data_IF_649668770832
#
_entry.id   IF_649668770832
#
_cell.length_a   1.000
_cell.length_b   1.000
_cell.length_c   1.000
_cell.angle_alpha   90.00
_cell.angle_beta   90.00
_cell.angle_gamma   90.00
#
_symmetry.space_group_name_H-M   'P 1'
#
loop_
_entity.id
_entity.type
_entity.pdbx_description
1 polymer ?
#
# COMPACT_ATOMS: atom_id res chain seq x y z
N UNK A 1 18.62 3.48 -5.54
CA UNK A 1 17.24 1.97 -5.48
C UNK A 1 17.91 1.51 -6.64
N UNK A 2 18.47 0.20 -6.45
CA UNK A 2 18.40 -0.70 -7.74
C UNK A 2 17.01 -0.92 -8.38
N UNK A 3 16.77 -1.53 -9.51
CA UNK A 3 15.98 -1.50 -10.33
C UNK A 3 15.00 -3.01 -9.53
N UNK A 4 15.81 -3.83 -8.99
CA UNK A 4 15.37 -5.12 -8.37
C UNK A 4 14.45 -4.65 -7.40
N UNK A 5 15.08 -3.51 -6.63
CA UNK A 5 14.27 -3.06 -5.39
C UNK A 5 12.49 -2.15 -5.67
N UNK A 6 13.10 -1.85 -7.16
CA UNK A 6 11.26 -1.24 -7.04
C UNK A 6 10.35 -2.59 -7.69
N UNK A 7 11.07 -3.32 -8.37
CA UNK A 7 10.26 -4.93 -8.38
C UNK A 7 9.90 -5.85 -6.87
N UNK A 8 10.71 -5.84 -5.74
CA UNK A 8 10.31 -5.93 -4.66
C UNK A 8 9.08 -5.07 -4.36
N UNK A 9 8.97 -3.84 -4.43
CA UNK A 9 8.11 -3.20 -3.68
C UNK A 9 6.73 -3.44 -4.63
N UNK A 10 6.95 -3.64 -5.58
CA UNK A 10 5.57 -4.01 -6.37
C UNK A 10 5.50 -5.37 -6.54
N UNK A 11 5.87 -6.81 -5.71
CA UNK A 11 5.27 -7.71 -5.22
C UNK A 11 6.22 -9.14 -6.00
N UNK A 12 7.34 -8.45 -7.06
CA UNK A 12 8.26 -9.25 -7.28
C UNK A 12 7.12 -9.81 -8.82
N UNK A 13 6.51 -9.59 -9.31
CA UNK A 13 5.50 -10.31 -10.13
C UNK A 13 5.08 -9.77 -10.78
N UNK A 14 4.27 -10.47 -12.50
CA UNK A 14 3.80 -9.81 -13.12
C UNK A 14 2.36 -9.68 -12.88
N UNK A 15 1.53 -8.60 -12.67
CA UNK A 15 0.08 -8.69 -12.00
C UNK A 15 -1.25 -9.02 -12.92
N UNK A 16 -1.34 -9.45 -13.70
CA UNK A 16 -1.50 -10.35 -15.21
C UNK A 16 -1.91 -11.39 -14.83
N UNK A 17 0.15 -11.78 -15.32
CA UNK A 17 -0.45 -13.66 -15.85
C UNK A 17 0.72 -14.38 -14.73
N UNK A 18 0.83 -13.23 -13.39
CA UNK A 18 2.03 -14.25 -12.33
C UNK A 18 3.33 -14.88 -12.74
N UNK A 19 3.87 -14.42 -13.61
CA UNK A 19 5.49 -14.12 -13.99
C UNK A 19 6.27 -13.84 -13.02
N UNK A 20 6.90 -14.36 -12.41
CA UNK A 20 8.13 -14.35 -11.30
C UNK A 20 8.99 -13.68 -11.44
N UNK A 21 10.04 -12.63 -10.97
CA UNK A 21 11.33 -12.19 -10.90
C UNK A 21 11.75 -12.88 -11.00
N UNK A 22 11.40 -13.78 -9.63
CA UNK A 22 13.03 -15.19 -9.66
C UNK A 22 13.07 -16.06 -10.36
N UNK A 23 11.74 -16.36 -11.07
CA UNK A 23 11.81 -17.41 -11.82
C UNK A 23 12.74 -17.50 -13.44
N UNK A 24 11.88 -15.69 -13.65
CA UNK A 24 12.83 -15.01 -14.88
C UNK A 24 14.25 -15.73 -14.64
N UNK A 25 15.11 -14.77 -13.32
CA UNK A 25 16.18 -14.84 -13.35
C UNK A 25 16.64 -16.10 -13.23
N UNK A 26 15.87 -17.02 -12.48
CA UNK A 26 16.61 -18.32 -12.70
C UNK A 26 16.94 -18.97 -13.70
N UNK A 27 15.92 -18.83 -14.18
CA UNK A 27 16.28 -19.54 -16.16
C UNK A 27 16.61 -18.91 -17.14
N UNK A 28 16.55 -17.96 -17.29
CA UNK A 28 17.07 -16.62 -17.70
C UNK A 28 18.37 -15.84 -17.72
N UNK A 29 18.61 -15.79 -16.28
CA UNK A 29 19.81 -15.00 -15.21
C UNK A 29 19.98 -13.66 -15.90
N UNK A 30 18.84 -12.97 -16.29
CA UNK A 30 18.91 -11.93 -16.28
C UNK A 30 17.54 -11.26 -16.77
N UNK A 31 16.91 -9.75 -16.03
CA UNK A 31 16.15 -9.01 -16.13
C UNK A 31 15.70 -7.93 -17.17
N UNK A 32 16.66 -7.72 -17.84
CA UNK A 32 16.68 -6.68 -18.98
C UNK A 32 15.45 -6.84 -19.61
N UNK A 33 14.45 -6.18 -19.64
CA UNK A 33 13.24 -5.46 -20.79
C UNK A 33 12.62 -7.22 -21.14
N UNK A 34 12.19 -7.23 -19.22
CA UNK A 34 11.76 -8.42 -19.11
C UNK A 34 10.04 -7.54 -18.53
N UNK A 35 10.53 -6.71 -17.76
CA UNK A 35 8.86 -6.28 -16.66
C UNK A 35 9.05 -4.87 -16.91
N UNK A 36 7.85 -4.28 -16.81
CA UNK A 36 8.02 -3.14 -17.08
C UNK A 36 6.67 -2.26 -16.08
N UNK A 37 6.71 -1.17 -15.66
CA UNK A 37 5.64 -0.40 -14.35
C UNK A 37 4.87 0.39 -15.51
N UNK A 38 3.68 0.21 -15.45
CA UNK A 38 2.54 0.24 -16.32
C UNK A 38 1.79 1.23 -15.60
N UNK A 39 1.31 2.59 -15.72
CA UNK A 39 0.60 3.29 -15.22
C UNK A 39 -1.11 2.78 -15.33
N UNK A 40 -1.66 2.88 -14.30
CA UNK A 40 -3.25 2.40 -14.49
C UNK A 40 -3.55 3.78 -15.40
N UNK A 41 -3.68 5.06 -15.01
CA UNK A 41 -4.04 6.43 -15.00
C UNK A 41 -2.30 6.90 -15.92
N UNK A 42 -2.69 7.10 -16.99
CA UNK A 42 -1.36 7.54 -17.83
C UNK A 42 -1.49 8.99 -17.28
N UNK A 43 -2.23 9.77 -17.19
CA UNK A 43 -2.76 11.07 -16.60
C UNK A 43 -1.68 11.63 -15.45
N UNK A 44 -2.01 10.80 -14.70
CA UNK A 44 -1.59 10.87 -13.57
C UNK A 44 -0.06 11.02 -13.24
N UNK A 45 0.64 10.79 -14.38
CA UNK A 45 2.39 10.60 -14.58
C UNK A 45 3.17 11.53 -14.59
N UNK A 46 4.10 11.23 -13.77
CA UNK A 46 4.76 12.58 -13.28
C UNK A 46 5.43 13.29 -14.56
N UNK A 47 5.62 14.65 -14.71
CA UNK A 47 5.91 14.92 -16.24
C UNK A 47 7.87 14.37 -16.23
N UNK A 48 8.60 14.39 -14.76
CA UNK A 48 9.91 14.22 -15.37
C UNK A 48 10.02 12.73 -14.99
N UNK A 49 9.29 11.59 -14.90
CA UNK A 49 9.27 10.35 -15.17
C UNK A 49 10.22 9.34 -14.63
N UNK A 50 11.26 10.10 -16.06
CA UNK A 50 12.22 9.11 -16.26
C UNK A 50 13.47 9.47 -15.58
N UNK A 51 13.67 10.64 -15.16
CA UNK A 51 14.42 11.40 -14.01
C UNK A 51 14.74 10.86 -12.77
N UNK A 52 12.49 10.50 -12.56
CA UNK A 52 12.45 10.20 -10.70
C UNK A 52 12.33 8.51 -11.01
N UNK A 53 13.10 7.95 -11.77
CA UNK A 53 12.80 6.29 -12.06
C UNK A 53 14.47 5.93 -12.03
N UNK A 54 15.37 6.86 -12.16
CA UNK A 54 16.51 6.69 -12.19
C UNK A 54 17.47 7.33 -10.67
N UNK A 55 16.80 8.23 -10.30
CA UNK A 55 17.36 8.84 -9.34
C UNK A 55 17.76 7.80 -7.98
N UNK A 56 18.35 8.02 -6.83
CA UNK A 56 18.49 7.47 -5.72
C UNK A 56 17.71 7.75 -4.69
N UNK A 57 16.72 7.30 -4.59
CA UNK A 57 15.71 6.76 -3.59
C UNK A 57 15.12 8.61 -2.98
N UNK A 58 14.06 8.97 -3.73
CA UNK A 58 13.20 9.90 -2.69
C UNK A 58 11.81 9.66 -2.63
N UNK A 59 10.93 10.24 -2.25
CA UNK A 59 9.54 9.65 -1.78
C UNK A 59 8.88 9.91 -3.23
N UNK A 60 9.09 10.41 -3.77
CA UNK A 60 8.30 11.05 -4.71
C UNK A 60 8.50 9.81 -6.04
N UNK A 61 9.66 9.03 -5.89
CA UNK A 61 9.84 7.83 -6.54
C UNK A 61 8.68 6.59 -6.40
N UNK A 62 8.11 6.60 -4.93
CA UNK A 62 7.52 5.48 -4.83
C UNK A 62 6.07 5.71 -5.15
N UNK A 63 5.72 7.31 -4.55
CA UNK A 63 4.45 7.91 -5.02
C UNK A 63 4.25 7.62 -6.56
N UNK A 64 5.17 7.68 -7.27
CA UNK A 64 5.00 7.47 -8.59
C UNK A 64 4.39 5.97 -8.88
N UNK A 65 5.47 4.82 -8.32
CA UNK A 65 5.33 3.77 -8.39
C UNK A 65 3.76 3.05 -7.90
N UNK A 66 2.71 3.70 -6.95
CA UNK A 66 1.92 3.59 -6.65
C UNK A 66 0.63 3.84 -7.36
N UNK A 67 1.33 4.94 -8.55
CA UNK A 67 0.02 4.73 -9.62
C UNK A 67 0.30 3.73 -10.63
N UNK A 68 1.01 2.91 -10.47
CA UNK A 68 1.75 1.72 -11.61
C UNK A 68 1.22 0.82 -10.83
N UNK A 69 1.34 -0.76 -12.13
CA UNK A 69 1.02 -2.36 -11.70
C UNK A 69 2.66 -2.40 -12.30
N UNK A 70 3.38 -3.49 -11.78
CA UNK A 70 4.37 -4.50 -12.50
C UNK A 70 3.81 -5.47 -13.52
N UNK A 71 4.48 -5.24 -14.80
CA UNK A 71 3.93 -6.56 -15.51
C UNK A 71 4.77 -7.12 -16.38
N UNK A 72 4.90 -7.98 -17.44
CA UNK A 72 5.64 -8.50 -18.24
C UNK A 72 5.56 -7.73 -19.57
N UNK A 73 6.60 -7.37 -19.86
CA UNK A 73 6.78 -6.78 -21.40
C UNK A 73 5.69 -7.36 -22.39
N UNK A 74 4.78 -8.94 -22.27
CA UNK A 74 4.15 -9.51 -23.16
C UNK A 74 2.74 -8.57 -22.81
N UNK A 75 2.86 -9.16 -21.35
CA UNK A 75 1.21 -8.83 -20.89
C UNK A 75 1.25 -7.01 -21.02
N UNK A 76 2.64 -6.12 -20.82
CA UNK A 76 2.28 -4.94 -21.19
C UNK A 76 1.71 -4.26 -22.53
N UNK A 77 2.43 -5.22 -23.63
CA UNK A 77 2.50 -4.78 -24.99
C UNK A 77 0.50 -5.33 -25.22
N UNK A 78 -0.12 -6.37 -24.47
CA UNK A 78 -1.30 -6.92 -24.83
C UNK A 78 -2.24 -5.94 -24.44
N UNK A 79 -2.55 -5.07 -23.07
CA UNK A 79 -3.06 -4.19 -22.59
C UNK A 79 -2.94 -3.06 -23.47
N UNK A 80 -1.97 -2.76 -24.30
CA UNK A 80 -1.72 -1.66 -25.34
C UNK A 80 -2.65 -1.81 -26.01
N UNK A 81 -2.73 -2.89 -26.85
CA UNK A 81 -3.12 -3.15 -27.89
C UNK A 81 -4.38 -3.39 -27.75
N UNK A 82 -4.74 -3.86 -26.85
CA UNK A 82 -6.59 -4.32 -26.90
C UNK A 82 -7.42 -3.24 -26.56
N UNK A 83 -6.43 -2.04 -25.53
CA UNK A 83 -6.70 -1.12 -25.27
C UNK A 83 -8.02 -1.12 -24.14
N UNK A 84 -8.43 -1.81 -23.67
CA UNK A 84 -9.53 -1.63 -22.70
C UNK A 84 -9.36 -1.47 -21.61
N UNK A 85 -9.91 0.24 -21.33
CA UNK A 85 -10.05 0.67 -19.44
C UNK A 85 -11.32 0.43 -19.44
N UNK A 86 -11.36 0.65 -18.28
CA UNK A 86 -12.82 -0.02 -17.32
C UNK A 86 -12.83 0.77 -16.44
N UNK A 87 -14.16 1.41 -15.64
CA UNK A 87 -14.26 1.75 -14.34
C UNK A 87 -15.13 0.95 -13.90
N UNK A 88 -15.11 0.43 -12.52
CA UNK A 88 -15.74 -0.56 -11.81
C UNK A 88 -16.35 0.10 -10.77
N UNK A 89 -17.65 0.01 -10.54
CA UNK A 89 -18.07 0.43 -9.46
C UNK A 89 -18.23 -1.11 -8.02
N UNK A 90 -17.29 -1.26 -7.30
CA UNK A 90 -17.62 -2.78 -6.60
C UNK A 90 -18.19 -2.35 -5.25
N UNK A 91 -19.06 -3.13 -5.08
CA UNK A 91 -20.01 -2.89 -4.01
C UNK A 91 -20.04 -4.19 -2.91
N UNK A 92 -19.25 -4.37 -1.56
CA UNK A 92 -19.35 -4.73 -0.61
C UNK A 92 -20.30 -4.75 0.08
N UNK A 93 -21.06 -6.29 0.41
CA UNK A 93 -22.14 -5.96 1.39
C UNK A 93 -21.54 -6.97 2.76
N UNK A 94 -20.99 -6.04 4.27
CA UNK A 94 -20.89 -6.47 5.85
C UNK A 94 -21.02 -6.16 6.58
N UNK A 95 -21.82 -7.10 7.44
CA UNK A 95 -22.36 -6.38 8.59
C UNK A 95 -23.29 -5.42 8.72
N UNK A 96 -24.67 -6.18 7.74
CA UNK A 96 -25.89 -4.91 7.28
C UNK A 96 -25.12 -3.49 6.37
N UNK A 97 -24.10 -3.45 6.53
CA UNK A 97 -23.36 -2.10 5.85
C UNK A 97 -23.44 -2.83 4.02
N UNK A 98 -23.80 -1.10 3.02
CA UNK A 98 -22.79 -1.86 2.09
C UNK A 98 -21.98 -0.43 1.88
N UNK A 99 -20.50 -1.09 1.39
CA UNK A 99 -19.76 0.07 1.39
C UNK A 99 -19.42 -0.44 -0.31
N UNK A 100 -19.44 0.94 -1.06
CA UNK A 100 -18.56 1.16 -2.40
C UNK A 100 -17.81 1.92 -2.72
N UNK A 101 -16.82 1.45 -3.66
CA UNK A 101 -16.01 2.39 -4.58
C UNK A 101 -15.40 1.79 -5.89
N UNK A 102 -15.27 3.43 -6.66
CA UNK A 102 -14.97 3.45 -7.61
C UNK A 102 -13.53 2.89 -8.00
N UNK A 103 -13.50 1.94 -8.94
CA UNK A 103 -11.74 1.44 -9.22
C UNK A 103 -12.12 1.75 -10.84
N UNK A 104 -10.02 2.03 -11.26
CA UNK A 104 -10.28 1.99 -12.23
C UNK A 104 -9.16 1.01 -13.09
N UNK A 105 -8.84 0.78 -14.07
CA UNK A 105 -8.27 -0.76 -14.42
C UNK A 105 -8.54 -0.25 -15.68
N UNK A 106 -7.42 -1.76 -16.10
CA UNK A 106 -7.12 -2.45 -17.25
C UNK A 106 -7.85 -3.86 -17.47
N UNK A 107 -8.46 -4.44 -18.45
CA UNK A 107 -9.07 -5.67 -18.71
C UNK A 107 -7.95 -6.33 -19.92
N UNK A 108 -7.37 -6.93 -19.43
CA UNK A 108 -7.30 -8.24 -20.78
C UNK A 108 -7.77 -9.49 -20.94
N UNK A 109 -8.51 -9.47 -22.11
CA UNK A 109 -9.18 -10.62 -22.48
C UNK A 109 -8.68 -11.72 -23.43
N UNK A 110 -8.12 -13.22 -22.68
CA UNK A 110 -7.75 -14.19 -23.18
C UNK A 110 -9.22 -15.00 -24.02
N UNK A 111 -8.86 -14.93 -25.38
CA UNK A 111 -10.13 -15.51 -26.41
C UNK A 111 -10.29 -16.65 -26.26
N UNK A 112 -9.51 -17.27 -26.58
CA UNK A 112 -9.05 -18.81 -26.11
C UNK A 112 -9.23 -19.65 -25.06
N UNK A 113 -8.66 -19.00 -23.80
CA UNK A 113 -9.36 -19.22 -22.14
C UNK A 113 -10.42 -18.61 -22.16
N UNK A 114 -11.22 -18.14 -22.66
CA UNK A 114 -12.90 -16.83 -22.47
C UNK A 114 -12.42 -16.63 -21.27
N UNK A 115 -11.33 -15.72 -20.78
CA UNK A 115 -10.88 -15.20 -19.55
C UNK A 115 -10.76 -13.71 -19.67
N UNK A 116 -11.61 -12.99 -18.84
CA UNK A 116 -10.97 -11.56 -18.50
C UNK A 116 -10.21 -11.10 -16.90
N UNK A 117 -9.57 -10.51 -17.01
CA UNK A 117 -8.59 -9.88 -16.28
C UNK A 117 -8.71 -8.42 -15.99
N UNK A 118 -9.30 -8.29 -14.86
CA UNK A 118 -8.76 -6.77 -14.37
C UNK A 118 -7.79 -6.11 -13.76
N UNK A 119 -6.99 -5.54 -13.76
CA UNK A 119 -5.83 -4.85 -13.54
C UNK A 119 -5.90 -3.47 -12.99
N UNK A 120 -5.42 -3.23 -11.93
CA UNK A 120 -5.30 -2.36 -11.26
C UNK A 120 -4.49 -1.52 -10.18
N UNK A 121 -3.80 -0.56 -9.96
CA UNK A 121 -3.22 -0.25 -8.61
C UNK A 121 -3.87 0.06 -7.09
N UNK A 122 -5.46 0.16 -7.84
CA UNK A 122 -6.45 0.28 -6.04
C UNK A 122 -6.41 -1.01 -5.38
N UNK A 123 -6.00 -2.10 -5.83
CA UNK A 123 -6.15 -3.60 -5.18
C UNK A 123 -6.17 -3.54 -3.44
N UNK A 124 -5.10 -2.47 -3.06
CA UNK A 124 -5.27 -2.43 -1.41
C UNK A 124 -6.21 -1.64 -0.99
N UNK A 125 -7.55 -1.16 -1.60
CA UNK A 125 -8.48 -0.28 -1.03
C UNK A 125 -9.80 -1.48 -0.58
N UNK A 126 -9.60 -2.82 -0.78
CA UNK A 126 -10.60 -3.65 -0.15
C UNK A 126 -9.42 -5.02 0.70
N UNK A 127 -8.53 -4.26 1.45
CA UNK A 127 -8.16 -4.99 2.67
C UNK A 127 -9.07 -4.73 3.75
N UNK A 128 -9.25 -5.53 4.66
CA UNK A 128 -9.77 -5.80 5.42
C UNK A 128 -9.19 -5.81 6.50
N UNK A 129 -9.37 -5.08 7.53
CA UNK A 129 -8.93 -5.22 9.09
C UNK A 129 -9.56 -5.02 9.74
N UNK A 130 -9.65 -5.72 11.48
CA UNK A 130 -10.43 -5.76 12.49
C UNK A 130 -10.37 -5.13 13.61
N UNK A 131 -11.14 -3.68 13.63
CA UNK A 131 -11.32 -2.60 14.82
C UNK A 131 -11.67 -3.20 15.94
N UNK A 132 -10.65 -3.27 16.62
CA UNK A 132 -11.31 -3.90 18.44
C UNK A 132 -10.70 -2.84 19.23
N UNK A 133 -11.92 -2.54 20.24
CA UNK A 133 -11.65 -1.94 21.50
C UNK A 133 -12.81 -2.86 22.37
N UNK A 134 -12.41 -2.81 24.02
CA UNK A 134 -13.63 -3.20 24.90
C UNK A 134 -15.09 -3.39 24.76
N UNK A 135 -15.43 -2.79 23.80
CA UNK A 135 -16.74 -2.91 23.68
C UNK A 135 -17.22 -3.42 22.49
N UNK A 136 -16.50 -3.14 21.22
CA UNK A 136 -16.62 -3.38 19.78
C UNK A 136 -15.71 -3.85 19.34
N UNK A 137 -16.11 -5.02 18.31
CA UNK A 137 -15.25 -5.07 17.02
C UNK A 137 -15.94 -4.77 15.70
N UNK A 138 -15.32 -4.55 15.18
CA UNK A 138 -15.98 -3.92 13.66
C UNK A 138 -14.87 -3.67 12.40
N UNK A 139 -15.27 -4.67 11.39
CA UNK A 139 -14.97 -4.91 10.08
C UNK A 139 -14.86 -3.34 9.41
N UNK A 140 -13.36 -3.21 9.37
CA UNK A 140 -12.89 -1.70 8.66
C UNK A 140 -11.98 -1.86 7.01
N UNK A 141 -12.25 -1.11 6.44
CA UNK A 141 -11.77 -1.59 4.94
C UNK A 141 -10.70 -0.40 4.77
N UNK A 142 -9.25 -0.54 3.76
CA UNK A 142 -8.00 0.24 3.87
C UNK A 142 -8.82 1.33 3.31
N UNK A 143 -9.31 1.67 2.31
CA UNK A 143 -10.29 3.06 1.71
C UNK A 143 -11.19 3.52 2.55
N UNK A 144 -11.64 3.16 3.54
CA UNK A 144 -12.43 3.73 4.63
C UNK A 144 -11.54 4.61 5.55
N UNK A 145 -10.13 4.00 6.11
CA UNK A 145 -9.00 4.76 6.46
C UNK A 145 -8.53 6.02 5.88
N UNK A 146 -7.92 4.95 4.34
CA UNK A 146 -7.72 6.21 3.50
C UNK A 146 -8.24 7.50 2.96
N UNK A 147 -9.94 7.04 3.10
CA UNK A 147 -10.80 8.28 2.70
C UNK A 147 -10.98 9.37 3.92
N UNK A 148 -11.23 8.61 5.35
CA UNK A 148 -11.15 9.14 6.54
C UNK A 148 -10.29 8.68 7.80
N UNK A 149 -9.21 10.22 7.74
CA UNK A 149 -8.29 9.32 8.60
C UNK A 149 -8.76 9.57 10.18
N UNK A 150 -9.44 10.15 10.26
CA UNK A 150 -10.03 10.74 11.24
C UNK A 150 -11.19 9.49 12.05
N UNK A 151 -11.53 8.60 11.29
CA UNK A 151 -11.96 7.11 11.85
C UNK A 151 -10.93 6.52 13.00
N UNK A 152 -9.42 6.23 12.65
CA UNK A 152 -8.76 6.08 13.30
C UNK A 152 -8.42 6.75 14.29
N UNK A 153 -8.08 8.04 14.70
CA UNK A 153 -7.99 8.95 15.39
C UNK A 153 -8.82 9.12 16.15
N UNK A 154 -10.31 8.90 15.84
CA UNK A 154 -11.38 8.52 16.64
C UNK A 154 -11.73 7.74 18.17
N UNK A 155 -10.77 6.42 17.22
CA UNK A 155 -10.95 5.30 17.97
C UNK A 155 -9.80 5.65 19.40
N UNK A 156 -8.50 6.31 19.04
CA UNK A 156 -7.50 6.22 19.44
C UNK A 156 -7.95 7.45 20.45
N UNK A 157 -8.25 8.61 19.90
CA UNK A 157 -8.32 9.99 21.08
C UNK A 157 -9.57 9.55 22.04
N UNK A 158 -10.36 8.79 21.49
CA UNK A 158 -11.71 8.05 22.69
C UNK A 158 -11.53 7.15 23.36
N UNK A 159 -10.53 6.48 23.73
CA UNK A 159 -9.47 5.68 24.85
C UNK A 159 -10.39 6.29 25.74
N UNK A 160 -10.68 5.77 27.00
CA UNK A 160 -10.96 5.22 28.27
C UNK A 160 -9.00 5.34 29.17
N UNK A 161 -9.24 5.98 30.32
CA UNK A 161 -8.17 5.55 30.88
C UNK A 161 -8.16 4.04 31.33
N UNK A 162 -6.35 3.67 31.12
CA UNK A 162 -6.46 1.99 31.32
C UNK A 162 -7.14 1.38 29.99
N UNK A 163 -7.65 1.77 29.23
CA UNK A 163 -8.04 1.15 27.99
C UNK A 163 -7.28 0.88 26.56
N UNK A 164 -7.18 0.11 25.65
CA UNK A 164 -6.61 -0.54 24.59
C UNK A 164 -7.91 -0.36 23.34
N UNK A 165 -7.18 -0.23 22.21
CA UNK A 165 -7.47 -0.49 20.72
C UNK A 165 -6.38 -0.84 20.15
N UNK A 166 -6.99 -2.19 19.58
CA UNK A 166 -6.44 -2.97 18.49
C UNK A 166 -6.99 -2.90 17.46
N UNK A 167 -5.62 -2.60 15.88
CA UNK A 167 -6.14 -3.35 14.80
C UNK A 167 -5.52 -4.73 14.21
N UNK A 168 -6.47 -5.55 13.58
CA UNK A 168 -6.08 -6.91 13.38
C UNK A 168 -5.90 -7.02 11.46
N UNK A 169 -5.08 -7.27 11.36
CA UNK A 169 -5.03 -7.83 10.10
C UNK A 169 -5.95 -9.09 9.63
N UNK A 170 -6.92 -9.00 8.95
CA UNK A 170 -8.11 -9.54 8.84
C UNK A 170 -7.55 -11.15 8.55
N UNK A 171 -6.67 -11.11 7.20
CA UNK A 171 -6.64 -12.37 6.69
C UNK A 171 -5.60 -12.99 7.18
N UNK A 172 -4.52 -12.73 8.22
CA UNK A 172 -3.85 -13.60 8.96
C UNK A 172 -3.73 -13.16 10.83
N UNK A 173 -4.83 -12.87 10.72
CA UNK A 173 -4.94 -12.41 12.55
C UNK A 173 -4.12 -11.65 13.44
N UNK A 174 -2.73 -10.77 12.68
CA UNK A 174 -1.86 -10.38 12.85
C UNK A 174 -2.38 -9.07 13.53
N UNK A 175 -1.94 -8.71 14.66
CA UNK A 175 -1.53 -7.47 15.14
C UNK A 175 -0.82 -6.57 14.57
N UNK A 176 -1.86 -5.01 14.11
CA UNK A 176 -0.93 -4.36 12.92
C UNK A 176 -0.91 -3.07 13.52
N UNK A 177 -1.56 -2.76 14.92
CA UNK A 177 -1.70 -1.41 15.31
C UNK A 177 -2.49 -1.89 16.66
N UNK A 178 -1.41 -1.53 18.22
CA UNK A 178 -1.62 -1.29 19.30
C UNK A 178 -2.12 0.00 19.85
N UNK A 179 -2.81 0.80 20.45
CA UNK A 179 -2.44 1.82 20.97
C UNK A 179 -3.26 2.18 22.35
N UNK A 180 -2.82 2.35 23.80
CA UNK A 180 -2.87 2.20 24.88
C UNK A 180 -3.08 3.72 25.69
N UNK A 181 -3.75 3.86 26.51
CA UNK A 181 -4.04 4.76 27.09
C UNK A 181 -3.57 4.62 28.86
N UNK A 182 -2.74 5.94 29.01
CA UNK A 182 -2.18 5.86 30.51
C UNK A 182 -2.12 7.38 31.09
N UNK A 183 -3.36 7.48 32.12
CA UNK A 183 -3.84 8.70 32.09
C UNK A 183 -4.05 9.99 30.78
N UNK A 184 -2.88 10.93 30.54
CA UNK A 184 -2.81 12.03 29.76
C UNK A 184 -1.50 11.15 28.49
N UNK A 185 -1.25 10.31 28.39
CA UNK A 185 -0.06 9.73 27.82
C UNK A 185 -0.85 8.37 27.14
N UNK A 186 0.04 8.42 25.52
CA UNK A 186 -0.67 7.29 24.68
C UNK A 186 0.68 6.24 24.44
N UNK A 187 0.44 5.04 23.96
CA UNK A 187 1.73 4.12 23.63
C UNK A 187 0.99 3.51 22.44
N UNK A 188 1.76 3.70 21.75
CA UNK A 188 1.17 3.29 19.99
C UNK A 188 2.16 2.29 19.20
N UNK A 189 1.82 0.90 19.42
CA UNK A 189 2.75 0.16 18.81
C UNK A 189 2.31 -0.04 17.22
N UNK A 190 3.14 0.22 15.78
CA UNK A 190 2.55 -0.12 14.73
C UNK A 190 3.56 -0.74 14.18
N UNK A 191 2.76 -1.85 13.57
CA UNK A 191 3.76 -2.76 12.78
C UNK A 191 3.83 -2.14 11.37
N UNK A 192 4.80 -2.39 10.45
CA UNK A 192 5.17 -2.07 9.29
C UNK A 192 4.00 -3.10 8.18
N UNK A 193 3.18 -4.16 8.82
CA UNK A 193 1.92 -4.94 7.97
C UNK A 193 0.73 -3.67 8.07
N UNK A 194 0.84 -3.01 8.74
CA UNK A 194 -0.11 -2.12 8.39
C UNK A 194 0.06 -0.84 7.38
N UNK A 195 -0.53 -1.33 6.71
CA UNK A 195 -0.09 -0.72 5.20
C UNK A 195 -0.60 0.65 4.54
N UNK A 196 -1.55 1.16 5.97
CA UNK A 196 -2.15 2.77 5.49
C UNK A 196 -1.51 3.55 6.47
N UNK A 197 -0.30 3.02 7.37
CA UNK A 197 0.37 3.95 7.99
C UNK A 197 1.72 4.47 7.26
N UNK A 198 1.86 5.73 7.11
CA UNK A 198 3.25 6.10 6.46
C UNK A 198 4.45 7.00 6.97
N UNK A 199 5.29 6.86 6.91
CA UNK A 199 6.31 7.92 7.66
C UNK A 199 7.21 8.62 6.54
N UNK A 200 6.88 9.78 6.25
CA UNK A 200 7.74 10.32 4.96
C UNK A 200 8.56 11.06 5.93
N UNK A 201 9.85 11.87 5.78
CA UNK A 201 10.97 12.33 6.93
C UNK A 201 11.35 13.66 6.10
N UNK A 202 10.08 14.19 5.90
CA UNK A 202 10.40 15.65 5.18
C UNK A 202 11.57 16.77 6.40
N UNK A 203 12.10 17.24 5.55
CA UNK A 203 13.39 17.92 6.18
C UNK A 203 14.33 17.27 7.47
N UNK A 204 14.48 15.81 7.75
CA UNK A 204 15.42 15.10 8.34
C UNK A 204 17.05 15.25 7.49
N UNK A 205 18.05 15.71 8.05
CA UNK A 205 19.45 15.45 7.62
C UNK A 205 18.91 13.73 6.65
N UNK A 206 19.57 13.85 5.76
CA UNK A 206 19.92 12.86 4.51
C UNK A 206 20.18 11.29 5.18
N UNK A 207 20.91 11.41 6.43
CA UNK A 207 21.49 9.89 7.20
C UNK A 207 20.77 9.42 8.20
N UNK A 208 19.99 10.44 8.44
CA UNK A 208 18.80 9.97 9.50
C UNK A 208 17.44 9.47 9.16
N UNK A 209 17.10 9.84 7.51
CA UNK A 209 16.03 9.26 7.07
C UNK A 209 15.96 8.15 6.84
N UNK A 210 14.63 7.53 7.33
CA UNK A 210 14.05 6.21 7.28
C UNK A 210 12.53 6.49 6.62
N UNK A 211 11.86 5.04 5.78
CA UNK A 211 10.68 5.79 5.07
C UNK A 211 9.76 4.60 5.50
N UNK A 212 8.36 4.76 5.80
CA UNK A 212 7.33 3.72 5.80
C UNK A 212 6.05 4.04 5.10
N UNK A 213 5.85 3.08 3.99
CA UNK A 213 4.90 3.07 2.72
C UNK A 213 4.86 1.75 2.60
N UNK A 214 3.38 1.68 2.35
CA UNK A 214 2.88 0.33 1.91
C UNK A 214 2.80 -1.00 2.32
N UNK A 215 3.81 -1.03 3.86
CA UNK A 215 4.03 -1.79 4.55
C UNK A 215 5.59 -2.32 4.22
N UNK A 216 6.55 -1.58 3.67
CA UNK A 216 8.12 -1.81 3.46
C UNK A 216 8.32 -0.29 4.53
N UNK A 217 9.62 -0.94 5.20
CA UNK A 217 10.43 0.09 5.49
C UNK A 217 11.46 0.41 4.74
N UNK A 218 12.46 1.44 4.48
CA UNK A 218 13.06 1.44 3.77
C UNK A 218 14.28 2.48 4.22
N UNK A 219 15.05 2.40 4.53
CA UNK A 219 16.84 2.94 5.12
C UNK A 219 17.13 3.56 4.22
N UNK A 220 18.43 4.92 4.37
CA UNK A 220 19.17 6.03 3.88
C UNK A 220 19.54 4.69 2.08
N UNK A 221 20.08 3.69 2.51
CA UNK A 221 20.83 2.83 1.30
C UNK A 221 19.87 2.42 0.34
N UNK A 222 18.06 1.83 0.68
CA UNK A 222 17.79 1.50 0.31
C UNK A 222 17.53 0.48 0.25
N UNK A 223 17.68 -0.77 1.85
CA UNK A 223 17.33 -1.77 1.80
C UNK A 223 16.10 -1.50 2.50
N UNK A 224 15.13 -2.94 1.88
CA UNK A 224 13.76 -2.89 2.35
C UNK A 224 13.92 -3.80 3.78
N UNK A 225 13.10 -3.48 4.58
CA UNK A 225 12.40 -4.46 5.67
C UNK A 225 11.35 -4.53 6.12
N UNK A 226 10.73 -5.72 6.40
CA UNK A 226 9.11 -6.30 6.27
C UNK A 226 9.04 -6.79 7.55
N UNK A 227 9.27 -6.29 8.49
CA UNK A 227 9.49 -7.11 10.04
C UNK A 227 9.73 -5.55 10.92
N UNK A 228 8.90 -4.83 10.84
CA UNK A 228 9.54 -3.69 12.28
C UNK A 228 8.42 -3.37 12.65
N UNK A 229 8.27 -2.85 13.65
CA UNK A 229 7.15 -2.22 14.71
C UNK A 229 7.82 -0.78 15.68
N UNK A 230 6.83 0.28 14.90
CA UNK A 230 7.51 1.37 15.66
C UNK A 230 6.69 1.63 16.93
N UNK A 231 7.32 2.11 18.26
CA UNK A 231 6.77 2.13 19.43
C UNK A 231 7.00 3.56 19.35
N UNK A 232 5.72 4.30 19.44
CA UNK A 232 5.52 5.85 20.12
C UNK A 232 4.87 6.03 21.29
N UNK A 233 5.35 7.19 21.89
CA UNK A 233 4.94 7.14 23.20
C UNK A 233 4.75 9.24 22.55
N UNK A 234 3.43 9.48 23.26
CA UNK A 234 2.67 10.77 22.91
C UNK A 234 2.25 11.21 24.23
N UNK A 235 1.98 12.67 24.65
CA UNK A 235 0.83 12.64 25.31
C UNK A 235 -0.85 13.26 24.00
N UNK A 236 -1.55 12.70 24.49
CA UNK A 236 -2.42 12.54 23.65
C UNK A 236 -3.52 13.59 22.93
N UNK A 237 -3.13 14.63 23.69
CA UNK A 237 -3.84 15.90 23.25
C UNK A 237 -2.27 16.49 22.22
N UNK A 238 -1.35 16.10 22.05
CA UNK A 238 -0.26 16.39 21.22
C UNK A 238 -0.04 15.32 19.87
N UNK A 239 -0.97 14.31 19.91
CA UNK A 239 -1.07 13.37 18.99
C UNK A 239 -1.48 14.27 17.90
N UNK A 240 -0.91 14.48 16.66
CA UNK A 240 -1.78 14.92 14.74
C UNK A 240 -1.32 13.87 14.48
N UNK A 241 -2.20 13.44 13.58
CA UNK A 241 -2.39 12.88 12.20
C UNK A 241 -2.32 13.77 10.98
N UNK A 242 -1.68 13.90 10.24
CA UNK A 242 -1.76 14.81 8.80
C UNK A 242 -1.82 13.85 7.22
N UNK A 243 -2.63 14.54 7.04
CA UNK A 243 -3.34 14.53 5.10
C UNK A 243 -2.12 14.53 4.41
N UNK A 244 -1.07 14.56 5.08
CA UNK A 244 0.16 14.69 3.91
C UNK A 244 -0.11 13.76 2.46
N UNK A 245 -0.95 13.76 1.58
CA UNK A 245 -0.83 13.00 0.14
C UNK A 245 0.56 13.40 -0.63
#
# INVERSE_FOLDING_TARGET
MSKKHLYEYKGNGCDHCGKSISDVLKRYKTLNRMFEFHHINPELKASNYKNLIEQKLYTLQLKELDKCVLICTECHKIIHAQNEKVDLNIKLEIDNRIISKNISGWIITDHIEMTKKFISNDVHLLRPYLFKNDITERIVFSFEIIDDLNILFKEIKNLKDNSEFCIYSFNNGCEVLKAKRSGKRIELDISCLFREFSIDPNNLKRKDCFWVRGGFYLDYNGNIFNDVTFHIEADIDKLHLSDDM
#
